data_IF_215631847440
#
_entry.id   IF_215631847440
#
_cell.length_a   1.000
_cell.length_b   1.000
_cell.length_c   1.000
_cell.angle_alpha   90.00
_cell.angle_beta   90.00
_cell.angle_gamma   90.00
#
_symmetry.space_group_name_H-M   'P 1'
#
loop_
_entity.id
_entity.type
_entity.pdbx_description
1 polymer ?
#
# COMPACT_ATOMS: atom_id res chain seq x y z
N UNK A 1 27.70 42.98 3.58
CA UNK A 1 28.18 42.74 4.81
C UNK A 1 27.04 42.88 6.31
N UNK A 2 26.13 41.81 6.88
CA UNK A 2 25.83 41.73 8.25
C UNK A 2 24.58 40.16 8.01
N UNK A 3 25.14 39.30 8.51
CA UNK A 3 24.90 38.18 8.68
C UNK A 3 24.06 38.19 9.64
N UNK A 4 22.84 37.75 9.46
CA UNK A 4 21.17 37.70 10.72
C UNK A 4 21.86 36.31 10.93
N UNK A 5 21.90 36.13 12.53
CA UNK A 5 21.93 34.62 13.35
C UNK A 5 20.39 34.39 13.86
N UNK A 6 19.59 33.37 13.21
CA UNK A 6 19.11 33.00 13.43
C UNK A 6 18.67 31.94 14.67
N UNK A 7 17.81 32.85 15.74
CA UNK A 7 17.98 32.32 16.88
C UNK A 7 16.69 30.90 17.35
N UNK A 8 17.37 29.69 17.13
CA UNK A 8 16.45 28.51 17.89
C UNK A 8 15.86 29.03 19.00
N UNK A 9 14.67 29.01 18.73
CA UNK A 9 13.48 29.05 19.54
C UNK A 9 13.17 27.69 20.14
N UNK A 10 13.82 27.45 21.45
CA UNK A 10 13.35 26.35 21.96
C UNK A 10 12.10 25.67 22.33
N UNK A 11 12.26 24.37 21.52
CA UNK A 11 10.87 23.63 21.94
C UNK A 11 10.80 22.69 23.32
N UNK A 12 9.14 23.69 23.49
CA UNK A 12 9.19 22.92 24.99
C UNK A 12 8.87 21.34 25.16
N UNK A 13 8.97 20.80 25.99
CA UNK A 13 9.24 19.06 26.17
C UNK A 13 7.89 18.28 26.26
N UNK A 14 7.69 17.42 25.31
CA UNK A 14 6.64 16.59 25.56
C UNK A 14 7.04 15.92 26.58
N UNK A 15 6.02 15.77 27.94
CA UNK A 15 5.67 14.39 28.65
C UNK A 15 5.45 13.41 28.42
N UNK A 16 6.18 12.69 28.80
CA UNK A 16 4.98 11.20 29.12
C UNK A 16 5.45 10.11 28.24
N UNK A 17 6.61 9.58 27.48
CA UNK A 17 7.35 8.33 26.80
C UNK A 17 7.66 7.59 28.55
N UNK A 18 6.62 6.53 29.20
CA UNK A 18 6.83 5.70 29.65
C UNK A 18 7.76 4.97 29.95
N UNK A 19 9.03 5.36 30.81
CA UNK A 19 10.42 4.40 30.33
C UNK A 19 10.38 2.98 30.48
N UNK A 20 10.28 2.19 29.82
CA UNK A 20 10.16 0.42 30.48
C UNK A 20 11.64 0.50 30.81
N UNK A 21 12.12 1.11 32.32
CA UNK A 21 13.20 0.67 33.17
C UNK A 21 13.27 -1.12 32.98
N UNK A 22 13.84 -1.41 31.78
CA UNK A 22 14.27 -2.92 31.68
C UNK A 22 15.90 -2.99 32.60
N UNK A 23 15.40 -3.41 33.58
CA UNK A 23 16.40 -3.84 34.70
C UNK A 23 17.36 -4.69 33.53
N UNK A 24 18.76 -4.33 33.19
CA UNK A 24 19.46 -5.04 32.06
C UNK A 24 20.23 -5.78 33.20
N UNK A 25 19.31 -7.68 32.85
CA UNK A 25 19.92 -8.81 33.14
C UNK A 25 20.93 -8.99 32.76
N UNK A 26 21.78 -9.14 33.13
CA UNK A 26 23.00 -9.86 32.57
C UNK A 26 22.85 -11.33 32.36
N UNK A 27 21.34 -11.42 31.49
CA UNK A 27 21.22 -13.09 30.79
C UNK A 27 22.03 -13.24 29.95
N UNK A 28 22.80 -14.20 29.84
CA UNK A 28 23.62 -14.66 28.97
C UNK A 28 22.57 -15.08 27.80
N UNK A 29 23.12 -14.31 26.65
CA UNK A 29 22.31 -14.48 25.46
C UNK A 29 22.37 -16.05 24.45
N UNK A 30 21.41 -17.04 24.79
CA UNK A 30 21.57 -18.35 24.55
C UNK A 30 22.17 -18.62 23.18
N UNK A 31 23.12 -20.07 22.90
CA UNK A 31 23.48 -20.13 21.67
C UNK A 31 22.42 -21.24 21.47
N UNK A 32 21.23 -20.97 20.36
CA UNK A 32 20.14 -22.28 19.85
C UNK A 32 20.79 -23.28 18.69
N UNK A 33 20.22 -24.35 18.90
CA UNK A 33 20.65 -24.86 17.70
C UNK A 33 19.46 -25.37 16.96
N UNK A 34 19.65 -25.77 15.78
CA UNK A 34 18.75 -25.77 14.47
C UNK A 34 17.25 -26.15 15.27
N UNK A 35 16.48 -26.99 15.45
CA UNK A 35 15.04 -27.37 16.31
C UNK A 35 14.92 -26.61 17.75
N UNK A 36 15.75 -26.07 18.32
CA UNK A 36 15.36 -25.03 19.38
C UNK A 36 15.26 -23.34 18.52
N UNK A 37 15.88 -23.33 17.52
CA UNK A 37 15.75 -22.28 17.08
C UNK A 37 13.91 -22.40 16.24
N UNK A 38 14.09 -23.29 15.88
CA UNK A 38 12.66 -23.58 14.70
C UNK A 38 11.55 -23.75 15.97
N UNK A 39 11.73 -24.34 16.76
CA UNK A 39 10.57 -24.20 18.01
C UNK A 39 10.75 -22.94 18.41
N UNK A 40 11.46 -22.20 18.96
CA UNK A 40 11.45 -20.90 18.92
C UNK A 40 10.33 -19.58 18.34
N UNK A 41 10.39 -19.92 16.93
CA UNK A 41 10.25 -19.46 15.63
C UNK A 41 8.33 -19.65 16.01
N UNK A 42 8.10 -20.72 16.05
CA UNK A 42 7.00 -21.27 16.16
C UNK A 42 6.18 -21.21 17.67
N UNK A 43 6.82 -20.35 18.59
CA UNK A 43 6.31 -19.67 19.71
C UNK A 43 6.26 -18.16 19.43
N UNK A 44 7.13 -17.71 18.91
CA UNK A 44 7.20 -16.46 18.47
C UNK A 44 6.26 -15.75 17.14
N UNK A 45 5.42 -16.46 16.74
CA UNK A 45 4.37 -16.23 15.90
C UNK A 45 3.58 -15.24 16.50
N UNK A 46 3.47 -13.80 15.69
CA UNK A 46 2.27 -12.63 15.99
C UNK A 46 1.11 -13.56 15.78
N UNK A 47 0.44 -12.91 17.07
CA UNK A 47 -1.20 -12.96 16.37
C UNK A 47 -1.88 -13.01 15.18
N UNK A 48 -1.54 -11.74 15.11
CA UNK A 48 -1.75 -11.22 13.50
C UNK A 48 -1.25 -12.00 12.24
N UNK A 49 -0.49 -12.84 12.10
CA UNK A 49 0.09 -14.01 11.20
C UNK A 49 -1.05 -15.34 11.20
N UNK A 50 -1.66 -14.99 12.11
CA UNK A 50 -2.78 -16.47 11.98
C UNK A 50 -3.39 -15.95 10.35
N UNK A 51 -3.72 -14.94 9.75
CA UNK A 51 -4.58 -14.20 8.50
C UNK A 51 -3.16 -14.61 7.28
N UNK A 52 -1.74 -15.26 7.78
CA UNK A 52 -1.04 -15.54 6.44
C UNK A 52 -1.23 -17.06 6.52
N UNK A 53 -1.99 -17.20 5.32
CA UNK A 53 -2.44 -19.00 5.03
C UNK A 53 -1.07 -19.61 3.98
N UNK A 54 -0.55 -19.00 3.14
CA UNK A 54 0.10 -19.53 2.36
C UNK A 54 1.31 -18.27 2.11
N UNK A 55 2.70 -19.00 2.08
CA UNK A 55 3.86 -18.40 1.65
C UNK A 55 4.47 -19.47 0.33
N UNK A 56 5.03 -18.90 -0.74
CA UNK A 56 5.65 -19.16 -1.33
C UNK A 56 7.28 -18.26 -1.39
N UNK A 57 8.19 -19.07 -1.04
CA UNK A 57 9.61 -18.54 -1.56
C UNK A 57 10.32 -19.01 -2.25
N UNK A 58 11.19 -18.45 -3.39
CA UNK A 58 11.86 -19.26 -4.48
C UNK A 58 13.44 -19.48 -3.78
N UNK A 59 13.33 -19.46 -2.37
CA UNK A 59 14.62 -19.40 -1.71
C UNK A 59 14.72 -20.67 -1.03
N UNK A 60 13.25 -21.39 -0.76
CA UNK A 60 12.76 -22.74 0.08
C UNK A 60 12.35 -23.63 -1.50
N UNK A 61 12.47 -22.44 -2.75
CA UNK A 61 11.90 -23.49 -3.76
C UNK A 61 10.05 -24.27 -3.82
N UNK A 62 9.90 -23.71 -2.65
CA UNK A 62 8.08 -24.15 -2.63
C UNK A 62 7.49 -23.33 -2.01
N UNK A 63 6.12 -24.02 -1.60
CA UNK A 63 4.73 -22.86 -0.55
C UNK A 63 4.85 -23.80 0.77
N UNK A 64 5.16 -23.19 1.96
CA UNK A 64 4.60 -23.06 2.89
C UNK A 64 3.30 -22.36 3.58
N UNK A 65 2.69 -23.48 4.90
CA UNK A 65 1.59 -22.98 5.28
C UNK A 65 1.38 -23.02 7.14
N UNK A 66 2.92 -22.82 7.30
CA UNK A 66 3.05 -22.68 8.60
C UNK A 66 3.48 -21.00 8.75
N UNK A 67 3.17 -20.21 9.43
CA UNK A 67 3.68 -19.18 9.63
C UNK A 67 4.77 -18.76 10.29
N UNK A 68 5.78 -19.90 10.93
CA UNK A 68 6.37 -19.66 11.81
C UNK A 68 8.06 -20.06 10.78
N UNK A 69 7.62 -20.57 9.35
CA UNK A 69 8.63 -20.38 8.81
C UNK A 69 8.43 -19.73 7.31
N UNK A 70 7.84 -18.77 7.50
CA UNK A 70 7.35 -17.82 6.65
C UNK A 70 8.39 -16.64 6.40
N UNK A 71 9.88 -17.21 6.21
CA UNK A 71 10.80 -16.00 6.80
C UNK A 71 11.97 -15.30 5.66
N UNK A 72 12.24 -14.90 5.24
CA UNK A 72 13.31 -14.54 4.86
C UNK A 72 14.43 -13.95 4.97
N UNK A 73 15.90 -14.66 4.45
CA UNK A 73 17.03 -14.59 4.06
C UNK A 73 17.37 -13.13 5.08
N UNK A 74 18.59 -13.22 6.13
CA UNK A 74 18.90 -12.35 6.49
C UNK A 74 20.24 -10.90 5.55
N UNK A 75 20.41 -12.32 4.74
CA UNK A 75 21.60 -11.44 3.29
C UNK A 75 21.06 -11.64 2.34
N UNK A 76 19.57 -11.20 2.07
CA UNK A 76 18.71 -10.39 1.16
C UNK A 76 18.63 -9.04 0.93
N UNK A 77 19.33 -8.77 -0.08
CA UNK A 77 19.29 -7.26 -0.17
C UNK A 77 18.15 -6.21 0.07
N UNK A 78 16.99 -7.24 -0.12
CA UNK A 78 15.57 -6.99 0.50
C UNK A 78 15.99 -6.17 1.83
N UNK A 79 16.15 -7.04 3.09
CA UNK A 79 16.03 -6.88 4.25
C UNK A 79 16.87 -5.83 4.73
N UNK A 80 18.30 -5.88 4.23
CA UNK A 80 19.19 -4.79 4.74
C UNK A 80 19.36 -3.43 4.13
N UNK A 81 18.87 -3.22 2.36
CA UNK A 81 18.80 -2.33 1.53
C UNK A 81 17.56 -1.91 1.30
N UNK A 82 16.78 -2.86 1.63
CA UNK A 82 15.81 -2.19 0.71
C UNK A 82 15.02 -2.05 -0.56
N UNK A 83 16.12 -3.06 -1.00
CA UNK A 83 16.68 -3.37 -2.62
C UNK A 83 15.33 -4.32 -3.03
N UNK A 84 13.85 -4.12 -3.32
CA UNK A 84 13.09 -4.56 -3.63
C UNK A 84 11.66 -4.31 -4.03
N UNK A 85 10.97 -4.66 -5.03
CA UNK A 85 9.62 -4.52 -5.39
C UNK A 85 8.23 -5.06 -4.69
N UNK A 86 7.21 -4.49 -4.71
CA UNK A 86 6.19 -5.01 -4.21
C UNK A 86 4.92 -5.03 -5.06
N UNK A 87 3.79 -5.84 -5.27
CA UNK A 87 2.90 -5.42 -5.44
C UNK A 87 1.54 -6.36 -4.84
N UNK A 88 0.30 -5.87 -5.06
CA UNK A 88 -0.88 -6.53 -4.06
C UNK A 88 -1.57 -6.63 -5.08
N UNK A 89 -2.35 -7.82 -5.54
CA UNK A 89 -3.66 -8.46 -5.86
C UNK A 89 -4.72 -8.64 -5.24
N UNK A 90 -6.05 -8.08 -5.22
CA UNK A 90 -7.21 -8.81 -3.98
C UNK A 90 -7.30 -10.23 -4.90
N UNK A 91 -7.85 -11.07 -3.57
CA UNK A 91 -8.70 -12.02 -4.15
C UNK A 91 -10.22 -11.82 -3.66
N UNK A 92 -10.76 -11.86 -5.01
CA UNK A 92 -12.41 -12.06 -4.44
C UNK A 92 -13.17 -12.87 -5.31
N UNK A 93 -14.30 -13.48 -4.60
CA UNK A 93 -14.87 -14.62 -4.94
C UNK A 93 -14.16 -16.21 -5.68
N UNK A 94 -12.96 -16.47 -4.94
CA UNK A 94 -12.04 -17.35 -5.76
C UNK A 94 -11.24 -16.54 -6.94
N UNK A 95 -11.45 -15.40 -7.76
CA UNK A 95 -10.56 -14.74 -8.47
C UNK A 95 -9.35 -13.82 -8.06
N UNK A 96 -8.07 -13.77 -8.66
CA UNK A 96 -7.27 -12.61 -8.85
C UNK A 96 -7.58 -11.56 -9.28
N UNK A 97 -7.64 -10.36 -8.91
CA UNK A 97 -8.41 -9.74 -9.16
C UNK A 97 -7.66 -8.38 -9.89
N UNK A 98 -7.59 -8.04 -11.25
CA UNK A 98 -6.06 -7.66 -12.22
C UNK A 98 -5.19 -7.69 -12.10
N UNK A 99 -4.85 -9.23 -11.86
CA UNK A 99 -3.23 -9.84 -11.51
C UNK A 99 -2.21 -9.37 -12.68
N UNK A 100 -2.77 -9.62 -14.03
CA UNK A 100 -2.10 -9.21 -14.98
C UNK A 100 -1.28 -7.68 -14.84
N UNK A 101 -2.19 -6.61 -14.46
CA UNK A 101 -2.10 -5.19 -14.68
C UNK A 101 -1.31 -4.98 -13.28
N UNK A 102 -1.11 -5.91 -12.51
CA UNK A 102 -0.59 -6.20 -11.02
C UNK A 102 0.81 -6.15 -11.31
N UNK A 103 0.76 -7.39 -12.56
CA UNK A 103 1.99 -8.36 -12.81
C UNK A 103 3.17 -7.21 -14.10
N UNK A 104 2.18 -6.13 -14.69
CA UNK A 104 2.90 -4.69 -15.49
C UNK A 104 3.24 -3.82 -14.59
N UNK A 105 2.81 -3.65 -13.52
CA UNK A 105 3.59 -2.13 -12.55
C UNK A 105 4.54 -2.99 -12.02
N UNK A 106 4.26 -4.42 -10.94
CA UNK A 106 5.16 -4.54 -10.62
C UNK A 106 6.66 -5.35 -11.06
N UNK A 107 6.67 -5.53 -12.78
CA UNK A 107 8.03 -5.41 -13.83
C UNK A 107 7.94 -4.48 -14.16
N UNK A 108 7.05 -3.12 -14.50
CA UNK A 108 7.90 -1.83 -14.56
C UNK A 108 9.04 -1.02 -13.58
N UNK A 109 8.31 -1.57 -11.91
CA UNK A 109 9.01 -1.27 -10.83
C UNK A 109 10.15 -1.98 -10.58
N UNK A 110 10.46 -3.74 -11.05
CA UNK A 110 11.48 -4.04 -11.30
C UNK A 110 12.36 -3.62 -11.94
N UNK A 111 12.08 -3.39 -13.14
CA UNK A 111 12.96 -2.73 -14.29
C UNK A 111 13.48 -1.13 -13.68
N UNK A 112 12.60 -0.20 -13.15
CA UNK A 112 13.14 0.48 -12.58
C UNK A 112 14.16 0.96 -11.45
N UNK A 113 13.85 -0.38 -10.79
CA UNK A 113 14.61 -0.64 -9.25
C UNK A 113 15.83 -1.16 -9.67
N UNK A 114 16.11 -1.73 -11.26
CA UNK A 114 17.31 -2.07 -11.35
C UNK A 114 17.24 -3.75 -11.32
N UNK A 115 16.21 -4.44 -10.82
CA UNK A 115 16.36 -5.68 -10.26
C UNK A 115 16.18 -6.58 -11.35
N UNK A 116 17.35 -7.74 -11.46
CA UNK A 116 17.04 -8.65 -13.16
C UNK A 116 16.18 -9.00 -12.90
N UNK A 117 14.74 -9.29 -13.50
CA UNK A 117 13.70 -9.63 -14.12
C UNK A 117 13.78 -11.27 -13.75
N UNK A 118 13.01 -11.87 -13.25
CA UNK A 118 12.25 -13.38 -13.42
C UNK A 118 11.48 -13.20 -14.21
N UNK A 119 11.37 -14.39 -15.10
CA UNK A 119 10.38 -15.27 -16.40
C UNK A 119 8.83 -14.73 -15.60
N UNK A 120 7.89 -13.93 -16.64
CA UNK A 120 6.86 -13.40 -16.22
C UNK A 120 5.62 -14.47 -15.53
N UNK A 121 6.16 -15.75 -16.68
CA UNK A 121 5.30 -16.94 -16.26
C UNK A 121 5.33 -17.68 -14.94
N UNK A 122 6.89 -17.83 -14.10
CA UNK A 122 6.93 -18.75 -13.47
C UNK A 122 6.36 -17.53 -12.48
N UNK A 123 6.63 -16.09 -12.32
CA UNK A 123 6.35 -14.97 -11.00
C UNK A 123 4.71 -15.28 -10.99
N UNK A 124 3.87 -15.51 -12.29
CA UNK A 124 2.25 -15.52 -12.56
C UNK A 124 2.17 -17.00 -11.41
N UNK A 125 2.78 -17.85 -12.55
CA UNK A 125 2.67 -19.23 -12.03
C UNK A 125 2.76 -19.38 -10.25
N UNK A 126 4.01 -18.57 -9.62
CA UNK A 126 3.79 -18.77 -7.99
C UNK A 126 2.67 -18.25 -7.54
N UNK A 127 2.33 -17.38 -8.12
CA UNK A 127 1.13 -16.11 -7.03
C UNK A 127 0.14 -17.43 -7.14
N UNK A 128 -0.40 -17.70 -8.46
CA UNK A 128 -1.65 -18.80 -8.45
C UNK A 128 -1.60 -19.82 -7.72
N UNK A 129 -0.61 -20.75 -7.20
CA UNK A 129 -0.02 -21.77 -6.67
C UNK A 129 -0.69 -21.81 -5.64
N UNK A 130 0.06 -19.97 -4.90
CA UNK A 130 0.25 -19.87 -3.47
C UNK A 130 -1.22 -19.29 -3.23
N UNK A 131 -1.76 -18.83 -3.88
CA UNK A 131 -3.26 -18.56 -4.19
C UNK A 131 -4.06 -19.83 -3.58
N UNK A 132 -3.88 -20.94 -4.66
CA UNK A 132 -4.78 -22.07 -4.54
C UNK A 132 -3.84 -22.85 -3.35
N UNK A 133 -2.94 -22.87 -2.95
CA UNK A 133 -2.57 -23.35 -1.66
C UNK A 133 -3.39 -23.05 -0.51
N UNK A 134 -3.65 -21.90 -0.48
CA UNK A 134 -4.10 -21.01 0.62
C UNK A 134 -5.11 -21.16 1.31
N UNK A 135 -6.33 -22.08 0.34
CA UNK A 135 -8.15 -21.70 0.23
C UNK A 135 -8.37 -20.31 0.15
N UNK A 136 -7.92 -19.18 0.64
CA UNK A 136 -8.59 -17.88 0.40
C UNK A 136 -8.88 -17.58 -0.46
N UNK A 137 -10.48 -17.35 -0.42
CA UNK A 137 -11.57 -17.08 -1.18
C UNK A 137 -11.92 -15.39 -1.70
N UNK A 138 -11.34 -14.58 -0.70
CA UNK A 138 -11.30 -13.73 0.14
C UNK A 138 -10.54 -13.31 0.45
N UNK A 139 -9.24 -12.18 0.23
CA UNK A 139 -8.35 -11.25 0.84
C UNK A 139 -7.33 -11.00 -0.32
N UNK A 140 -6.16 -10.80 0.13
CA UNK A 140 -5.31 -10.51 -0.82
C UNK A 140 -3.62 -11.63 -0.87
N UNK A 141 -2.86 -11.33 -2.32
CA UNK A 141 -1.68 -11.91 -2.63
C UNK A 141 -1.07 -10.11 -2.44
N UNK A 142 0.04 -10.75 -1.57
CA UNK A 142 1.56 -9.78 -1.70
C UNK A 142 2.57 -10.22 -2.34
N UNK A 143 2.90 -9.89 -3.06
CA UNK A 143 4.23 -10.71 -3.44
C UNK A 143 5.69 -9.57 -3.61
N UNK A 144 6.74 -9.90 -3.77
CA UNK A 144 7.87 -9.23 -3.80
C UNK A 144 9.12 -9.80 -4.69
N UNK A 145 9.67 -8.80 -5.56
CA UNK A 145 10.74 -9.34 -6.25
C UNK A 145 12.00 -8.51 -5.21
N UNK A 146 13.38 -9.39 -4.77
CA UNK A 146 14.33 -8.70 -4.56
C UNK A 146 15.42 -8.77 -5.29
N UNK A 147 16.25 -8.00 -5.15
CA UNK A 147 17.51 -7.96 -6.38
C UNK A 147 18.34 -9.63 -5.73
N UNK A 148 18.22 -10.39 -4.15
CA UNK A 148 18.64 -11.71 -3.72
C UNK A 148 19.29 -11.40 -2.42
N UNK A 149 20.02 -12.69 -2.83
CA UNK A 149 20.87 -13.30 -1.53
C UNK A 149 22.39 -12.69 -1.91
N UNK A 150 22.90 -12.18 -1.18
CA UNK A 150 24.50 -11.72 -1.19
C UNK A 150 25.20 -11.82 -0.34
N UNK A 151 26.52 -10.58 -0.15
CA UNK A 151 26.39 -9.94 1.19
C UNK A 151 26.35 -8.61 1.43
N UNK A 152 26.78 -7.82 2.65
CA UNK A 152 26.15 -7.25 3.25
C UNK A 152 26.62 -5.39 2.45
N UNK A 153 27.04 -5.58 1.02
CA UNK A 153 27.75 -4.64 0.29
C UNK A 153 26.28 -3.74 -0.18
N UNK A 154 26.15 -2.42 -0.71
CA UNK A 154 25.48 -1.25 -1.08
C UNK A 154 25.21 -2.15 -2.60
N UNK A 155 26.16 -2.54 -3.41
CA UNK A 155 25.76 -3.42 -4.57
C UNK A 155 25.52 -4.53 -4.48
N UNK A 156 24.46 -4.65 -5.22
CA UNK A 156 23.63 -6.07 -5.87
C UNK A 156 24.50 -7.07 -6.48
N UNK A 157 26.30 -6.75 -6.95
CA UNK A 157 27.31 -7.67 -7.46
C UNK A 157 27.19 -8.91 -6.34
N UNK A 158 26.64 -9.04 -5.62
CA UNK A 158 27.10 -9.58 -5.04
C UNK A 158 26.20 -11.22 -4.60
N UNK A 159 24.91 -10.29 -5.37
CA UNK A 159 23.54 -11.23 -5.21
C UNK A 159 23.85 -12.35 -6.51
N UNK A 160 23.95 -13.50 -6.46
CA UNK A 160 23.54 -14.59 -6.51
C UNK A 160 22.60 -14.65 -7.84
N UNK A 161 20.99 -14.14 -7.78
CA UNK A 161 20.14 -14.24 -7.72
C UNK A 161 18.64 -13.64 -7.24
N UNK A 162 18.05 -13.05 -8.15
CA UNK A 162 16.57 -12.28 -7.84
C UNK A 162 15.86 -13.34 -6.61
N UNK A 163 15.05 -13.01 -6.07
CA UNK A 163 14.17 -13.95 -5.09
C UNK A 163 12.82 -13.00 -5.46
N UNK A 164 12.04 -14.51 -5.15
CA UNK A 164 10.82 -14.36 -5.14
C UNK A 164 9.97 -14.73 -4.10
N UNK A 165 9.39 -13.75 -3.13
CA UNK A 165 8.25 -14.20 -1.90
C UNK A 165 6.59 -13.94 -2.54
N UNK A 166 5.87 -14.69 -2.62
CA UNK A 166 4.17 -14.24 -2.80
C UNK A 166 4.01 -15.00 -1.05
N UNK A 167 3.02 -13.94 -0.78
CA UNK A 167 2.25 -14.36 0.98
C UNK A 167 0.55 -14.48 0.29
N UNK A 168 -0.12 -15.59 0.48
CA UNK A 168 -1.82 -14.96 0.81
C UNK A 168 -2.09 -14.77 2.23
N UNK A 169 -2.73 -13.69 2.04
CA UNK A 169 -3.65 -12.88 3.10
C UNK A 169 -4.83 -12.87 3.38
N UNK A 170 -5.63 -13.62 4.11
CA UNK A 170 -7.00 -13.84 4.23
C UNK A 170 -7.14 -11.93 4.46
N UNK A 171 -9.36 -12.19 4.48
CA UNK A 171 -9.44 -10.84 4.86
C UNK A 171 -9.43 -10.63 5.97
N UNK A 172 -9.11 -9.41 6.64
CA UNK A 172 -9.54 -8.94 8.05
C UNK A 172 -11.03 -8.23 7.39
N UNK A 173 -11.44 -7.99 8.64
CA UNK A 173 -12.79 -6.82 8.78
C UNK A 173 -12.77 -5.89 7.54
N UNK A 174 -13.79 -5.63 7.04
CA UNK A 174 -13.82 -4.17 6.13
C UNK A 174 -13.85 -3.10 6.67
N UNK A 175 -12.91 -1.95 6.50
CA UNK A 175 -13.23 -0.88 6.87
C UNK A 175 -15.08 -0.21 6.88
N UNK A 176 -15.53 -0.09 7.91
CA UNK A 176 -16.93 0.72 8.07
C UNK A 176 -16.79 2.06 7.21
N UNK A 177 -17.27 1.63 6.14
CA UNK A 177 -17.96 2.94 4.79
C UNK A 177 -18.87 3.82 5.26
N UNK A 178 -19.19 3.34 5.83
CA UNK A 178 -20.73 4.24 6.75
C UNK A 178 -20.31 5.32 7.58
N UNK A 179 -19.00 5.08 8.27
CA UNK A 179 -18.50 6.20 9.11
C UNK A 179 -17.72 7.39 7.94
N UNK A 180 -16.80 6.41 6.67
CA UNK A 180 -15.96 7.18 6.29
C UNK A 180 -14.74 7.38 6.88
N UNK A 181 -13.55 7.77 6.45
CA UNK A 181 -12.32 8.16 6.87
C UNK A 181 -12.30 9.50 7.55
N UNK A 182 -11.03 9.99 7.96
CA UNK A 182 -10.65 10.99 9.19
C UNK A 182 -9.26 11.19 8.02
N UNK A 183 -8.56 12.38 7.39
CA UNK A 183 -7.45 12.49 6.76
C UNK A 183 -6.29 13.70 8.15
N UNK A 184 -5.35 13.53 8.15
CA UNK A 184 -4.35 14.24 8.42
C UNK A 184 -3.31 15.02 7.69
N UNK A 185 -3.17 16.34 7.37
CA UNK A 185 -1.57 16.18 6.37
C UNK A 185 -0.61 16.02 7.36
N UNK A 186 0.42 15.23 6.38
CA UNK A 186 1.89 14.82 7.13
C UNK A 186 2.76 15.66 6.89
N UNK A 187 3.93 15.92 7.87
CA UNK A 187 4.75 16.72 8.34
C UNK A 187 6.27 15.62 6.78
N UNK A 188 5.75 15.10 6.56
CA UNK A 188 6.92 13.86 6.01
C UNK A 188 6.50 14.31 4.81
N UNK A 189 8.16 14.72 3.99
CA UNK A 189 8.17 14.83 2.73
C UNK A 189 7.56 13.74 1.83
N UNK A 190 6.77 13.85 0.97
CA UNK A 190 6.86 12.30 -0.07
C UNK A 190 8.30 12.21 -0.85
N UNK A 191 8.26 10.95 -1.35
CA UNK A 191 9.37 10.72 -1.99
C UNK A 191 9.73 11.80 -3.18
N UNK A 192 10.89 11.86 -3.57
CA UNK A 192 11.14 12.32 -5.10
C UNK A 192 10.37 11.41 -6.33
N UNK A 193 10.14 12.14 -7.27
CA UNK A 193 9.61 12.20 -8.25
C UNK A 193 9.49 10.09 -8.72
N UNK A 194 10.95 10.20 -8.93
CA UNK A 194 11.64 9.07 -9.23
C UNK A 194 11.14 7.72 -8.30
N UNK A 195 11.18 8.00 -7.13
CA UNK A 195 11.18 7.03 -5.86
C UNK A 195 9.39 7.17 -6.06
N UNK A 196 8.83 7.95 -5.95
CA UNK A 196 7.27 7.75 -5.48
C UNK A 196 6.54 6.84 -6.76
N UNK A 197 7.09 6.94 -8.35
CA UNK A 197 6.29 6.17 -9.22
C UNK A 197 7.03 4.76 -8.82
N UNK A 198 7.70 4.09 -8.19
CA UNK A 198 8.17 3.18 -8.17
C UNK A 198 7.62 1.84 -6.73
N UNK A 199 6.97 1.10 -6.71
CA UNK A 199 5.99 0.29 -5.90
C UNK A 199 7.54 -0.50 -5.15
N UNK A 200 8.43 0.06 -4.49
CA UNK A 200 9.99 -0.62 -3.80
C UNK A 200 9.21 -0.65 -2.22
N UNK A 201 10.38 -1.76 -1.64
CA UNK A 201 9.71 -1.72 -0.38
C UNK A 201 10.54 -0.50 0.69
N UNK A 202 10.86 0.41 0.47
CA UNK A 202 11.26 1.89 0.86
C UNK A 202 10.16 2.46 1.40
N UNK A 203 9.07 2.28 2.25
CA UNK A 203 8.20 2.59 2.81
C UNK A 203 8.48 3.44 4.66
N UNK A 204 9.52 3.72 4.81
CA UNK A 204 9.54 4.52 5.97
C UNK A 204 8.90 5.70 5.66
N UNK A 205 8.67 6.70 4.66
CA UNK A 205 8.07 8.10 4.67
C UNK A 205 6.38 7.43 4.73
N UNK A 206 6.28 6.62 4.16
CA UNK A 206 4.88 6.11 4.03
C UNK A 206 4.21 5.72 5.61
N UNK A 207 5.17 4.94 6.40
CA UNK A 207 5.08 4.46 8.01
C UNK A 207 4.91 5.98 8.44
N UNK A 208 6.07 6.09 8.42
CA UNK A 208 5.54 8.03 9.20
C UNK A 208 4.70 8.57 8.96
N UNK A 209 3.64 8.97 7.82
CA UNK A 209 3.01 9.34 7.21
C UNK A 209 1.63 8.71 7.87
N UNK A 210 1.32 7.50 8.55
CA UNK A 210 0.89 7.29 9.05
C UNK A 210 0.30 7.20 10.51
N UNK A 211 1.70 7.20 11.03
CA UNK A 211 2.06 7.63 12.60
C UNK A 211 1.69 9.19 12.41
N UNK A 212 1.98 9.67 11.63
CA UNK A 212 1.78 10.96 11.71
C UNK A 212 -0.11 11.48 11.93
N UNK A 213 -1.11 10.82 11.31
CA UNK A 213 -2.56 10.96 11.11
C UNK A 213 -2.94 10.03 12.61
N UNK A 214 -2.15 9.01 13.03
CA UNK A 214 -2.45 8.47 14.02
C UNK A 214 -2.20 9.03 15.33
N UNK A 215 -1.23 10.51 15.53
CA UNK A 215 -0.75 11.25 16.55
C UNK A 215 -1.88 12.20 16.40
N UNK A 216 -2.39 12.81 15.15
CA UNK A 216 -3.44 13.47 15.18
C UNK A 216 -4.66 13.14 15.36
N UNK A 217 -4.99 11.59 15.75
CA UNK A 217 -6.40 10.81 15.79
C UNK A 217 -6.71 10.60 15.08
N UNK A 218 -6.56 10.72 13.32
CA UNK A 218 -6.62 10.64 12.50
C UNK A 218 -6.69 9.11 11.48
N UNK A 219 -7.51 8.28 10.69
CA UNK A 219 -8.02 7.48 10.37
C UNK A 219 -6.08 7.00 8.78
N UNK A 220 -5.69 8.31 8.49
CA UNK A 220 -4.65 8.49 7.39
C UNK A 220 -3.83 9.52 7.47
N UNK A 221 -2.60 9.55 6.48
CA UNK A 221 -1.99 10.36 6.31
C UNK A 221 -2.55 10.72 4.82
N UNK A 222 -1.83 12.05 4.31
CA UNK A 222 -1.86 12.93 3.43
C UNK A 222 -0.48 13.31 2.73
N UNK A 223 0.29 13.07 2.13
CA UNK A 223 1.43 13.81 1.28
C UNK A 223 1.02 15.40 0.57
N UNK A 224 1.67 16.13 0.79
CA UNK A 224 1.49 17.57 0.04
C UNK A 224 3.12 17.41 -0.75
N UNK A 225 2.90 17.63 -2.01
CA UNK A 225 4.36 17.59 -2.71
C UNK A 225 4.95 19.04 -2.58
N UNK A 226 6.65 19.22 -2.72
CA UNK A 226 7.45 20.56 -2.45
C UNK A 226 6.57 21.43 -2.90
N UNK A 227 5.97 21.31 -4.36
CA UNK A 227 4.81 22.86 -5.32
C UNK A 227 3.88 23.20 -4.32
N UNK A 228 3.56 22.38 -2.59
CA UNK A 228 2.21 22.57 -2.00
C UNK A 228 0.85 21.56 -2.55
N UNK A 229 1.66 20.86 -3.81
CA UNK A 229 -0.31 20.38 -4.27
C UNK A 229 -0.31 18.57 -3.17
N UNK A 230 -1.82 18.32 -3.48
CA UNK A 230 -2.13 17.02 -2.84
C UNK A 230 -1.20 16.28 -3.67
N UNK A 231 -0.48 15.40 -3.24
CA UNK A 231 -0.05 13.85 -4.20
C UNK A 231 -1.03 12.35 -3.86
N UNK A 232 -0.25 11.81 -2.68
CA UNK A 232 -1.27 10.62 -2.75
C UNK A 232 -1.41 10.85 -0.72
N UNK A 233 -1.73 9.76 -0.56
CA UNK A 233 -1.46 9.00 0.90
C UNK A 233 -0.78 7.75 1.33
N UNK A 234 -0.35 6.85 1.96
CA UNK A 234 0.51 6.16 2.30
C UNK A 234 0.65 5.05 1.65
N UNK A 235 -0.64 4.90 1.26
CA UNK A 235 -0.69 3.43 0.09
C UNK A 235 -2.01 3.28 -0.57
N UNK A 236 -2.52 4.87 -1.04
CA UNK A 236 -3.68 5.28 -1.81
C UNK A 236 -3.22 6.19 -2.60
N UNK A 237 -4.45 6.28 -3.76
CA UNK A 237 -4.50 7.60 -4.32
C UNK A 237 -5.33 8.32 -3.94
N UNK A 238 -5.20 9.45 -3.78
CA UNK A 238 -6.69 10.74 -3.48
C UNK A 238 -7.52 10.89 -4.82
N UNK A 239 -8.42 11.37 -4.88
CA UNK A 239 -9.52 11.60 -5.68
C UNK A 239 -10.77 12.59 -5.18
N UNK A 240 -10.86 14.06 -5.33
CA UNK A 240 -11.71 14.72 -5.33
C UNK A 240 -13.05 15.37 -6.10
N UNK A 241 -14.17 15.30 -5.53
CA UNK A 241 -15.37 16.26 -6.78
C UNK A 241 -15.45 17.58 -6.71
N UNK A 242 -15.48 18.17 -7.42
CA UNK A 242 -15.20 19.81 -7.29
C UNK A 242 -16.49 20.20 -6.87
N UNK A 243 -16.24 21.74 -5.91
CA UNK A 243 -17.54 22.24 -4.98
C UNK A 243 -18.71 22.18 -5.78
N UNK A 244 -18.55 22.38 -7.42
CA UNK A 244 -20.13 22.84 -7.88
C UNK A 244 -20.53 20.86 -8.25
N UNK A 245 -19.34 19.85 -8.06
CA UNK A 245 -20.20 18.25 -8.16
C UNK A 245 -19.63 17.98 -9.70
N UNK A 246 -19.66 18.79 -10.52
CA UNK A 246 -19.12 18.33 -11.79
C UNK A 246 -18.22 17.19 -12.03
N UNK A 247 -16.79 17.72 -11.59
CA UNK A 247 -15.97 17.17 -12.58
C UNK A 247 -15.05 16.15 -11.23
N UNK A 248 -14.63 15.18 -11.26
CA UNK A 248 -13.99 14.16 -10.27
C UNK A 248 -12.30 14.43 -10.77
N UNK A 249 -11.41 14.80 -9.74
CA UNK A 249 -10.21 15.40 -9.85
C UNK A 249 -9.41 14.13 -9.66
N UNK A 250 -8.30 13.60 -10.12
CA UNK A 250 -7.34 12.94 -9.65
C UNK A 250 -5.72 13.33 -9.76
N UNK A 251 -4.81 13.71 -8.72
CA UNK A 251 -3.77 14.36 -9.07
C UNK A 251 -2.83 13.32 -9.80
N UNK A 252 -1.94 13.96 -10.74
CA UNK A 252 -1.33 13.24 -11.72
C UNK A 252 -0.30 12.24 -11.79
N UNK A 253 0.37 11.25 -12.05
CA UNK A 253 1.06 9.84 -11.82
C UNK A 253 2.51 10.37 -11.83
N UNK A 254 2.69 12.22 -11.57
CA UNK A 254 4.00 12.15 -11.72
C UNK A 254 4.83 12.23 -10.77
N UNK A 255 4.23 12.30 -9.07
CA UNK A 255 4.88 12.56 -7.82
C UNK A 255 4.02 11.61 -7.34
N UNK A 256 3.17 10.61 -8.04
CA UNK A 256 2.16 9.27 -6.75
C UNK A 256 2.73 8.61 -7.61
N UNK A 257 2.23 7.26 -6.97
CA UNK A 257 1.86 5.67 -7.57
C UNK A 257 0.98 5.69 -8.69
N UNK A 258 1.14 5.50 -9.58
CA UNK A 258 -0.28 5.04 -10.70
C UNK A 258 -1.01 3.82 -10.34
N UNK A 259 -2.02 4.15 -9.54
CA UNK A 259 -2.73 2.86 -8.57
C UNK A 259 -3.67 2.54 -9.65
N UNK A 260 -4.04 0.97 -9.55
CA UNK A 260 -4.72 0.63 -10.32
C UNK A 260 -6.15 0.41 -9.81
N UNK A 261 -6.43 0.73 -9.13
CA UNK A 261 -7.82 1.20 -8.44
C UNK A 261 -7.85 2.66 -8.61
N UNK A 262 -7.33 3.30 -8.71
CA UNK A 262 -7.27 4.39 -9.24
C UNK A 262 -7.86 4.82 -10.66
N UNK A 263 -7.00 3.91 -11.09
CA UNK A 263 -7.16 4.09 -12.77
C UNK A 263 -8.66 3.12 -13.13
N UNK A 264 -8.71 2.25 -12.15
CA UNK A 264 -10.19 1.53 -12.92
C UNK A 264 -11.15 2.62 -12.53
N UNK A 265 -10.99 3.06 -11.36
CA UNK A 265 -12.33 4.42 -10.94
C UNK A 265 -12.32 5.02 -12.00
N UNK A 266 -11.22 5.82 -12.41
CA UNK A 266 -11.37 6.85 -13.53
C UNK A 266 -12.06 6.21 -14.55
N UNK A 267 -12.16 5.02 -15.47
CA UNK A 267 -12.30 4.18 -16.47
C UNK A 267 -14.18 4.02 -16.12
N UNK A 268 -14.55 3.58 -14.99
CA UNK A 268 -15.44 3.17 -14.32
C UNK A 268 -16.45 4.82 -14.74
N UNK A 269 -15.91 5.74 -13.82
CA UNK A 269 -16.33 6.89 -13.50
C UNK A 269 -16.77 7.92 -14.54
N UNK A 270 -15.29 7.62 -15.68
CA UNK A 270 -15.64 8.29 -17.11
C UNK A 270 -16.99 7.81 -18.29
N UNK A 271 -16.99 6.31 -18.25
CA UNK A 271 -17.63 5.61 -18.87
C UNK A 271 -19.67 6.14 -18.35
N UNK A 272 -19.71 6.18 -16.86
CA UNK A 272 -20.97 7.12 -15.96
C UNK A 272 -21.06 7.79 -16.21
N UNK A 273 -20.36 9.03 -16.27
CA UNK A 273 -20.59 10.29 -16.72
C UNK A 273 -20.82 10.40 -17.67
N UNK A 274 -20.14 9.85 -18.97
CA UNK A 274 -20.54 10.20 -20.78
C UNK A 274 -21.95 9.76 -20.96
N UNK A 275 -22.35 8.48 -19.82
CA UNK A 275 -23.93 7.76 -19.67
C UNK A 275 -25.00 8.28 -18.76
N UNK A 276 -24.39 9.48 -18.05
CA UNK A 276 -25.48 10.41 -17.27
C UNK A 276 -25.87 9.46 -16.21
N UNK A 277 -25.03 8.16 -16.07
CA UNK A 277 -25.04 7.53 -14.53
C UNK A 277 -24.42 7.84 -13.11
N UNK A 278 -23.93 8.70 -12.91
CA UNK A 278 -23.04 9.22 -12.00
C UNK A 278 -23.38 10.31 -11.44
N UNK A 279 -24.60 10.64 -11.05
CA UNK A 279 -25.47 11.93 -10.54
C UNK A 279 -24.91 13.43 -11.49
N UNK A 280 -24.33 14.12 -10.61
CA UNK A 280 -23.95 15.74 -11.37
C UNK A 280 -22.42 15.66 -12.39
N UNK A 281 -21.86 14.50 -12.17
CA UNK A 281 -20.64 14.55 -13.20
C UNK A 281 -20.38 14.38 -14.12
N UNK A 282 -19.67 15.33 -14.60
CA UNK A 282 -19.44 15.71 -16.29
C UNK A 282 -18.13 15.53 -16.68
N UNK A 283 -17.33 15.10 -15.63
CA UNK A 283 -16.36 14.95 -16.39
C UNK A 283 -15.33 14.32 -15.32
N UNK A 284 -13.77 13.73 -15.52
CA UNK A 284 -13.15 13.08 -14.92
C UNK A 284 -11.84 13.26 -15.41
N UNK A 285 -11.18 14.05 -14.26
CA UNK A 285 -9.31 15.19 -15.11
C UNK A 285 -8.56 14.34 -14.08
N UNK A 286 -7.34 14.60 -14.96
CA UNK A 286 -6.20 14.72 -14.13
C UNK A 286 -5.64 15.97 -13.85
N UNK A 287 -5.91 16.25 -12.39
CA UNK A 287 -5.68 18.18 -12.00
C UNK A 287 -5.02 18.14 -10.80
N UNK A 288 -3.89 19.19 -11.04
CA UNK A 288 -3.21 18.97 -9.37
C UNK A 288 -4.34 20.22 -8.91
N UNK A 289 -4.31 20.14 -7.83
CA UNK A 289 -5.13 20.78 -6.73
C UNK A 289 -4.54 21.13 -5.02
N UNK A 290 -4.32 22.37 -4.42
CA UNK A 290 -3.86 22.29 -3.45
C UNK A 290 -4.76 21.28 -2.23
N UNK A 291 -4.30 21.62 -0.61
CA UNK A 291 -5.08 21.29 0.20
C UNK A 291 -6.18 21.65 0.30
N UNK A 292 -6.37 23.61 0.64
CA UNK A 292 -7.13 24.26 0.38
C UNK A 292 -8.68 23.75 -0.76
N UNK A 293 -7.78 23.71 -1.85
CA UNK A 293 -9.60 23.31 -2.43
C UNK A 293 -9.68 22.29 -2.28
N UNK A 294 -9.06 20.94 -2.01
CA UNK A 294 -9.34 19.95 -1.45
C UNK A 294 -10.58 20.08 0.03
N UNK A 295 -10.08 20.73 0.88
CA UNK A 295 -11.37 21.10 1.59
C UNK A 295 -12.34 21.93 1.39
N UNK A 296 -12.26 22.39 0.15
CA UNK A 296 -13.40 23.20 -0.38
C UNK A 296 -14.44 22.35 -1.09
N UNK A 297 -13.91 21.33 -1.36
CA UNK A 297 -14.46 20.07 -2.35
C UNK A 297 -15.80 19.53 -2.08
N UNK A 298 -16.85 18.84 -2.38
CA UNK A 298 -17.96 18.28 -2.05
C UNK A 298 -17.61 17.29 -1.35
N UNK A 299 -17.14 16.35 -2.21
CA UNK A 299 -16.59 15.16 -1.81
C UNK A 299 -14.83 14.93 -1.79
N UNK A 300 -14.30 14.06 -0.77
CA UNK A 300 -13.00 13.91 -1.23
C UNK A 300 -13.19 12.45 -0.65
N UNK A 301 -12.06 11.39 -1.40
CA UNK A 301 -12.07 9.90 -1.12
C UNK A 301 -10.61 9.59 -1.46
N UNK A 302 -10.43 8.36 -0.86
CA UNK A 302 -9.20 7.45 -0.97
C UNK A 302 -9.44 6.25 -1.67
N UNK A 303 -8.68 5.87 -2.83
CA UNK A 303 -8.59 5.08 -3.77
C UNK A 303 -7.11 3.65 -3.66
N UNK A 304 -7.66 2.56 -3.20
CA UNK A 304 -6.79 1.70 -2.89
C UNK A 304 -7.52 0.39 -3.30
N UNK A 305 -6.21 -0.34 -3.45
CA UNK A 305 -6.95 -2.43 -3.53
C UNK A 305 -7.40 -2.89 -2.40
N UNK A 306 -6.60 -2.30 -1.05
CA UNK A 306 -7.34 -2.67 -0.03
C UNK A 306 -8.69 -1.96 0.64
N UNK A 307 -8.81 -1.17 0.28
CA UNK A 307 -9.97 0.15 0.76
C UNK A 307 -11.10 0.32 -0.70
N UNK A 308 -10.80 -0.23 -1.88
CA UNK A 308 -11.13 0.49 -2.68
C UNK A 308 -11.71 1.96 -2.92
N UNK A 309 -12.83 2.20 -2.69
CA UNK A 309 -13.41 4.04 -2.61
C UNK A 309 -13.44 3.74 -1.47
N UNK A 310 -12.91 4.82 -0.52
CA UNK A 310 -13.15 5.14 0.88
C UNK A 310 -13.23 6.25 0.86
N UNK A 311 -15.03 7.00 1.34
CA UNK A 311 -15.35 8.74 1.43
C UNK A 311 -14.50 9.00 2.60
N UNK A 312 -14.23 10.02 2.72
CA UNK A 312 -13.27 11.24 3.42
C UNK A 312 -14.60 11.89 3.99
N UNK A 313 -14.58 12.16 5.04
CA UNK A 313 -15.24 13.14 5.85
C UNK A 313 -15.00 14.23 6.25
N UNK A 314 -13.34 14.43 7.02
CA UNK A 314 -12.80 15.27 7.84
C UNK A 314 -11.35 15.10 6.94
N UNK A 315 -10.91 16.28 7.20
CA UNK A 315 -9.48 16.73 6.79
C UNK A 315 -8.88 17.58 7.61
N UNK A 316 -7.80 17.15 8.58
CA UNK A 316 -7.04 18.34 9.71
C UNK A 316 -8.30 19.13 10.27
N UNK A 317 -9.13 18.17 10.76
CA UNK A 317 -10.40 18.68 11.69
C UNK A 317 -11.39 19.25 10.81
N UNK A 318 -11.16 19.69 10.01
CA UNK A 318 -12.59 20.33 9.21
C UNK A 318 -13.17 19.72 8.72
N UNK A 319 -14.51 19.35 7.84
CA UNK A 319 -15.44 18.73 7.80
C UNK A 319 -15.27 19.04 6.25
N UNK A 320 -15.11 17.80 5.20
CA UNK A 320 -15.44 17.82 4.05
C UNK A 320 -17.52 17.42 3.51
N UNK A 321 -17.82 18.75 2.68
CA UNK A 321 -18.62 18.78 1.85
C UNK A 321 -19.95 18.58 3.48
N UNK A 322 -20.57 17.80 3.39
CA UNK A 322 -21.48 17.34 4.61
C UNK A 322 -20.87 17.09 6.09
N UNK A 323 -19.49 16.37 5.64
CA UNK A 323 -19.07 15.52 6.58
C UNK A 323 -19.61 14.48 6.89
N UNK A 324 -20.06 13.84 5.96
CA UNK A 324 -20.48 12.17 5.93
C UNK A 324 -20.24 11.89 4.77
N UNK A 325 -20.15 10.16 4.10
CA UNK A 325 -19.71 9.60 3.28
C UNK A 325 -20.76 10.56 2.17
N UNK A 326 -20.13 10.90 1.07
CA UNK A 326 -21.11 11.64 -0.43
C UNK A 326 -21.13 10.16 -1.26
N UNK A 327 -22.22 10.67 -1.77
CA UNK A 327 -23.14 9.84 -2.83
C UNK A 327 -22.25 9.30 -4.35
N UNK A 328 -21.25 10.88 -4.55
CA UNK A 328 -20.59 9.89 -5.75
C UNK A 328 -19.48 8.58 -5.13
N UNK A 329 -18.58 9.15 -3.49
CA UNK A 329 -17.47 8.11 -3.41
C UNK A 329 -18.15 6.84 -3.26
N UNK A 330 -19.08 6.67 -2.88
CA UNK A 330 -20.10 5.61 -2.35
C UNK A 330 -20.42 4.60 -3.71
N UNK A 331 -21.45 5.20 -4.44
CA UNK A 331 -21.69 5.17 -6.00
C UNK A 331 -20.19 4.40 -6.63
N UNK A 332 -18.95 5.08 -6.76
CA UNK A 332 -18.01 4.79 -7.23
C UNK A 332 -17.45 3.14 -6.58
N UNK A 333 -17.66 3.72 -5.51
CA UNK A 333 -17.06 1.88 -4.50
C UNK A 333 -18.04 0.87 -5.04
N UNK A 334 -19.49 0.81 -5.22
CA UNK A 334 -20.10 0.35 -5.89
C UNK A 334 -19.95 -0.45 -7.01
N UNK A 335 -19.69 0.66 -7.80
CA UNK A 335 -19.41 0.00 -9.67
C UNK A 335 -17.78 -1.02 -9.19
N UNK A 336 -16.62 -0.38 -8.69
CA UNK A 336 -15.25 -1.14 -7.91
C UNK A 336 -16.21 -2.64 -8.18
N UNK A 337 -16.65 -2.70 -6.76
CA UNK A 337 -17.23 -4.09 -6.41
C UNK A 337 -18.17 -4.95 -7.24
N UNK A 338 -18.87 -4.52 -7.89
CA UNK A 338 -19.73 -4.82 -9.01
C UNK A 338 -18.78 -5.80 -9.74
N UNK A 339 -17.71 -4.75 -10.30
CA UNK A 339 -16.60 -5.28 -11.49
C UNK A 339 -15.69 -5.97 -10.87
N UNK A 340 -15.64 -6.33 -9.31
CA UNK A 340 -14.92 -7.06 -8.99
C UNK A 340 -15.40 -9.02 -8.92
N UNK A 341 -17.08 -8.75 -8.66
CA UNK A 341 -18.05 -9.68 -8.81
C UNK A 341 -18.10 -10.42 -10.36
N UNK A 342 -18.17 -9.47 -11.08
CA UNK A 342 -18.29 -9.93 -12.12
C UNK A 342 -16.92 -10.59 -13.12
N UNK A 343 -16.89 -11.53 -13.00
CA UNK A 343 -15.42 -12.16 -14.03
C UNK A 343 -15.87 -12.02 -15.76
N UNK A 344 -14.29 -11.05 -15.90
CA UNK A 344 -13.94 -11.20 -17.16
C UNK A 344 -12.60 -11.42 -17.48
N UNK A 345 -12.55 -12.10 -18.80
CA UNK A 345 -11.14 -12.80 -19.22
C UNK A 345 -9.85 -11.61 -19.11
N UNK A 346 -10.40 -10.31 -18.93
CA UNK A 346 -8.84 -9.68 -18.71
C UNK A 346 -8.83 -8.70 -17.48
N UNK A 347 -9.73 -9.39 -16.70
CA UNK A 347 -9.46 -8.76 -14.89
C UNK A 347 -9.65 -9.88 -14.01
N UNK A 348 -9.97 -11.13 -14.30
CA UNK A 348 -9.98 -11.73 -13.15
C UNK A 348 -8.98 -13.03 -13.78
N UNK A 349 -8.26 -13.53 -12.87
CA UNK A 349 -7.65 -15.12 -13.42
C UNK A 349 -8.26 -16.23 -12.18
N UNK A 350 -8.96 -16.81 -12.70
CA UNK A 350 -9.57 -18.04 -11.98
C UNK A 350 -8.02 -18.97 -11.17
N UNK A 351 -8.63 -19.17 -9.90
CA UNK A 351 -7.59 -19.92 -8.89
C UNK A 351 -8.51 -21.48 -8.79
N UNK A 352 -7.03 -21.76 -9.03
CA UNK A 352 -7.72 -23.39 -9.42
C UNK A 352 -7.25 -24.29 -8.04
N UNK A 353 -8.37 -24.17 -7.16
CA UNK A 353 -8.13 -24.74 -5.51
C UNK A 353 -8.48 -26.42 -5.68
#
# INVERSE_FOLDING_TARGET
MAARRMSLSRARGVRGGRAVAGAASTARVPLLGTEEAVRALSRGVHPGSATFRAFYSSVLGGVVTDPAVMVLPIDDHMAHRGHSVFDTAAIHGGYLYELEQHLDRFYNSARLARIALLPREDVRAAVIATAAASGVREGSMRFWMSAGQGGFGLSPKECVRTNLYVVAVDRETPPEVERGWTLATSGVAIKPPFFATVKSTNYLPNALCVMDAEAAGSDQGVFIDADGFVAEGPNMNIAVLTADGKKLLVPPFENALAGLTVQRVIQLASAAAAAGALGPVEAVEFAKFTREEALGAAEVMVVGSGTLVMPVTRWDGRPIGAGAPGPVALRLREMVLDDMRTPSSDRHVAIPY
#
